data_IF_791037669331
#
_entry.id   IF_791037669331
#
_cell.length_a   1.000
_cell.length_b   1.000
_cell.length_c   1.000
_cell.angle_alpha   90.00
_cell.angle_beta   90.00
_cell.angle_gamma   90.00
#
_symmetry.space_group_name_H-M   'P 1'
#
loop_
_entity.id
_entity.type
_entity.pdbx_description
1 polymer ?
#
# COMPACT_ATOMS: atom_id res chain seq x y z
N UNK A 1 -5.54 7.71 5.99
CA UNK A 1 -5.07 8.33 7.21
C UNK A 1 -3.98 7.23 7.38
N UNK A 2 -2.99 8.19 8.36
CA UNK A 2 -2.38 6.76 8.65
C UNK A 2 -2.30 7.55 10.22
N UNK A 3 -2.66 6.53 11.34
CA UNK A 3 -2.43 7.00 12.64
C UNK A 3 -1.89 6.04 13.77
N UNK A 4 -1.96 5.02 13.60
CA UNK A 4 -1.27 3.83 14.15
C UNK A 4 -1.33 2.83 13.51
N UNK A 5 -0.99 1.16 13.85
CA UNK A 5 -0.84 -0.57 13.58
C UNK A 5 -2.40 -0.65 12.88
N UNK A 6 -3.13 -0.43 13.81
CA UNK A 6 -4.62 -0.76 13.50
C UNK A 6 -5.22 0.26 12.57
N UNK A 7 -5.05 1.24 12.46
CA UNK A 7 -5.65 2.73 11.59
C UNK A 7 -4.54 3.27 10.52
N UNK A 8 -4.80 2.27 9.28
CA UNK A 8 -4.68 2.99 8.09
C UNK A 8 -5.18 2.26 6.80
N UNK A 9 -4.76 2.85 5.58
CA UNK A 9 -5.13 2.33 4.29
C UNK A 9 -4.02 2.07 3.44
N UNK A 10 -4.57 0.82 2.69
CA UNK A 10 -3.65 0.51 1.47
C UNK A 10 -4.55 0.67 -0.13
N UNK A 11 -3.69 0.50 -1.25
CA UNK A 11 -4.72 0.31 -2.00
C UNK A 11 -4.48 -1.09 -2.71
N UNK A 12 -5.43 -1.24 -3.44
CA UNK A 12 -5.40 -2.66 -4.09
C UNK A 12 -6.49 -2.76 -5.16
N UNK A 13 -6.41 -3.85 -6.10
CA UNK A 13 -7.09 -4.14 -7.59
C UNK A 13 -8.44 -3.60 -7.18
N UNK A 14 -9.13 -2.96 -8.26
CA UNK A 14 -10.63 -2.85 -7.97
C UNK A 14 -11.69 -3.68 -7.88
N UNK A 15 -11.28 -5.61 -8.02
CA UNK A 15 -11.66 -6.24 -7.78
C UNK A 15 -10.98 -7.51 -7.06
N UNK A 16 -11.32 -8.63 -6.38
CA UNK A 16 -10.59 -9.73 -5.74
C UNK A 16 -9.62 -10.36 -7.14
N UNK A 17 -8.04 -10.24 -7.16
CA UNK A 17 -7.32 -11.09 -7.84
C UNK A 17 -7.37 -9.89 -9.33
N UNK A 18 -7.91 -8.76 -9.29
CA UNK A 18 -8.41 -8.05 -10.91
C UNK A 18 -9.01 -8.80 -11.90
N UNK A 19 -9.88 -9.45 -11.31
CA UNK A 19 -11.13 -10.31 -12.15
C UNK A 19 -11.52 -9.78 -12.88
N UNK A 20 -12.03 -8.41 -12.73
CA UNK A 20 -12.83 -7.48 -13.80
C UNK A 20 -12.29 -7.14 -14.70
N UNK A 21 -10.84 -6.51 -14.70
CA UNK A 21 -10.12 -6.05 -15.49
C UNK A 21 -9.35 -7.41 -16.26
N UNK A 22 -9.23 -8.48 -15.70
CA UNK A 22 -8.78 -10.07 -16.55
C UNK A 22 -9.79 -11.30 -16.68
N UNK A 23 -10.82 -10.36 -17.76
CA UNK A 23 -11.66 -11.60 -18.21
C UNK A 23 -12.49 -12.13 -17.21
N UNK A 24 -12.54 -12.42 -15.98
CA UNK A 24 -12.69 -13.10 -14.89
C UNK A 24 -11.66 -14.14 -14.64
N UNK A 25 -10.60 -13.93 -14.65
CA UNK A 25 -9.54 -14.99 -14.48
C UNK A 25 -8.45 -14.09 -13.17
N UNK A 26 -7.87 -15.03 -12.36
CA UNK A 26 -6.61 -14.51 -11.46
C UNK A 26 -5.59 -13.74 -12.20
N UNK A 27 -5.70 -12.32 -12.56
CA UNK A 27 -4.64 -11.80 -12.69
C UNK A 27 -2.95 -11.93 -12.12
N UNK A 28 -2.04 -12.40 -12.67
CA UNK A 28 -0.78 -12.58 -12.17
C UNK A 28 0.30 -11.70 -11.40
N UNK A 29 -0.32 -10.80 -12.34
CA UNK A 29 1.06 -9.36 -11.74
C UNK A 29 -0.36 -8.16 -11.60
N UNK A 30 -1.58 -8.27 -10.78
CA UNK A 30 -2.75 -7.77 -10.18
C UNK A 30 -2.55 -6.41 -9.72
N UNK A 31 -1.65 -5.99 -9.15
CA UNK A 31 -0.83 -4.94 -8.52
C UNK A 31 -0.27 -4.10 -9.28
N UNK A 32 0.77 -4.45 -10.13
CA UNK A 32 1.22 -3.69 -10.81
C UNK A 32 0.51 -3.65 -12.32
N UNK A 33 -0.61 -4.05 -12.47
CA UNK A 33 -1.55 -3.30 -13.13
C UNK A 33 -2.91 -2.86 -13.47
N UNK A 34 -2.67 -2.32 -11.81
CA UNK A 34 -3.58 -1.86 -11.27
C UNK A 34 -3.12 -0.62 -10.58
N UNK A 35 -1.83 -0.02 -10.84
CA UNK A 35 -1.30 1.49 -10.64
C UNK A 35 -2.42 2.73 -11.07
N UNK A 36 -2.44 2.28 -11.73
CA UNK A 36 -3.48 3.78 -12.70
C UNK A 36 -5.03 3.46 -11.40
N UNK A 37 -5.77 2.43 -11.93
CA UNK A 37 -6.83 2.10 -11.30
C UNK A 37 -7.29 2.02 -10.07
N UNK A 38 -5.94 1.39 -9.00
CA UNK A 38 -6.22 0.85 -7.70
C UNK A 38 -7.53 1.71 -6.70
N UNK A 39 -7.81 1.02 -5.79
CA UNK A 39 -8.78 1.46 -4.77
C UNK A 39 -8.48 1.86 -3.22
N UNK A 40 -8.56 2.53 -2.78
CA UNK A 40 -8.46 2.96 -1.49
C UNK A 40 -9.28 1.45 -0.09
N UNK A 41 -8.40 1.04 0.44
CA UNK A 41 -9.12 -0.14 1.45
C UNK A 41 -8.76 0.02 2.80
N UNK A 42 -9.45 0.93 3.65
CA UNK A 42 -9.28 1.21 5.45
C UNK A 42 -9.76 0.38 6.04
N UNK A 43 -8.73 0.31 7.22
CA UNK A 43 -8.71 -1.18 8.18
C UNK A 43 -9.61 -0.38 9.40
N UNK A 44 -9.87 0.88 8.81
CA UNK A 44 -11.44 1.50 9.97
C UNK A 44 -12.61 1.91 8.88
N UNK A 45 -13.65 2.82 9.58
CA UNK A 45 -14.12 3.31 8.69
C UNK A 45 -14.01 4.77 8.36
N UNK A 46 -14.55 5.51 7.83
CA UNK A 46 -13.94 7.16 7.91
C UNK A 46 -12.73 7.61 8.09
N UNK A 47 -11.48 6.71 7.66
CA UNK A 47 -10.42 6.78 7.74
C UNK A 47 -9.65 7.49 6.13
N UNK A 48 -11.23 7.70 5.05
CA UNK A 48 -10.44 8.22 3.85
C UNK A 48 -11.79 8.16 2.95
N UNK A 49 -12.27 9.47 2.70
CA UNK A 49 -13.76 9.69 1.79
C UNK A 49 -13.58 8.42 -0.03
N UNK A 50 -14.71 7.68 0.71
CA UNK A 50 -14.73 6.66 -0.31
C UNK A 50 -14.08 5.49 -0.55
N UNK A 51 -13.82 5.44 0.82
CA UNK A 51 -12.75 4.13 1.02
C UNK A 51 -13.99 2.55 1.48
N UNK A 52 -12.99 1.48 0.93
CA UNK A 52 -13.76 0.41 0.79
C UNK A 52 -13.42 0.07 2.33
N UNK A 53 -13.83 -0.89 3.12
CA UNK A 53 -13.34 -1.15 3.88
C UNK A 53 -12.69 -2.59 3.65
N UNK A 54 -11.50 -2.71 4.16
CA UNK A 54 -10.18 -3.73 3.93
C UNK A 54 -11.21 -5.16 4.13
N UNK A 55 -10.63 -6.33 3.26
CA UNK A 55 -11.02 -7.51 3.96
C UNK A 55 -10.82 -8.40 4.78
N UNK A 56 -11.66 -8.94 5.24
CA UNK A 56 -11.39 -9.69 6.52
C UNK A 56 -10.77 -10.78 6.73
N UNK A 57 -9.96 -10.67 7.65
CA UNK A 57 -8.36 -10.95 7.58
C UNK A 57 -7.29 -10.68 7.13
N UNK A 58 -7.61 -10.23 5.87
CA UNK A 58 -6.71 -9.71 4.73
C UNK A 58 -4.98 -9.27 5.12
N UNK A 59 -5.15 -8.42 6.56
CA UNK A 59 -4.18 -7.78 7.46
C UNK A 59 -4.17 -8.61 8.43
N UNK A 60 -3.24 -9.30 8.68
CA UNK A 60 -2.12 -10.37 9.24
C UNK A 60 -1.19 -10.31 10.29
N UNK A 61 -0.55 -9.01 10.39
CA UNK A 61 0.12 -8.45 11.15
C UNK A 61 0.20 -6.94 10.57
N UNK A 62 0.78 -5.32 11.37
CA UNK A 62 1.12 -4.29 11.19
C UNK A 62 1.99 -3.85 12.32
N UNK A 63 2.90 -3.08 12.06
CA UNK A 63 3.70 -2.35 13.03
C UNK A 63 4.04 -1.08 12.19
N UNK A 64 3.38 -0.29 13.25
CA UNK A 64 3.60 1.75 12.79
C UNK A 64 5.30 1.73 13.05
N UNK A 65 5.61 3.14 12.64
CA UNK A 65 6.36 3.94 12.98
C UNK A 65 5.88 5.15 12.59
N UNK A 66 6.42 6.36 13.38
CA UNK A 66 6.67 7.84 13.44
C UNK A 66 7.76 8.34 13.53
N UNK A 67 8.39 9.33 13.11
CA UNK A 67 9.73 9.53 12.90
C UNK A 67 9.59 11.30 13.15
N UNK A 68 9.69 11.91 14.22
CA UNK A 68 9.34 13.49 14.24
C UNK A 68 10.13 14.60 13.86
N UNK A 69 11.68 14.12 13.38
CA UNK A 69 12.71 14.60 12.43
C UNK A 69 12.27 14.97 11.13
N UNK A 70 12.25 13.37 10.49
CA UNK A 70 12.18 13.37 9.10
C UNK A 70 10.51 13.56 8.42
N UNK A 71 9.48 14.08 9.75
CA UNK A 71 8.65 13.44 9.63
C UNK A 71 7.68 13.15 8.44
N UNK A 72 7.67 11.39 9.26
CA UNK A 72 7.46 10.51 8.32
C UNK A 72 6.70 9.44 8.93
N UNK A 73 5.70 8.96 8.52
CA UNK A 73 4.52 7.56 9.11
C UNK A 73 4.97 6.55 7.80
N UNK A 74 5.36 5.23 9.10
CA UNK A 74 5.28 3.94 8.15
C UNK A 74 4.54 3.19 8.68
N UNK A 75 4.10 2.20 7.96
CA UNK A 75 3.70 1.00 8.53
C UNK A 75 3.92 -0.19 7.41
N UNK A 76 4.44 -1.28 8.31
CA UNK A 76 4.68 -2.44 7.51
C UNK A 76 4.21 -3.85 8.17
N UNK A 77 4.23 -4.56 7.26
CA UNK A 77 3.45 -6.03 8.05
C UNK A 77 3.14 -6.94 6.92
N UNK A 78 2.26 -8.20 6.98
CA UNK A 78 1.87 -9.39 6.20
C UNK A 78 0.42 -9.22 6.71
N UNK A 79 0.37 -9.80 4.87
CA UNK A 79 -1.18 -10.19 4.31
C UNK A 79 -1.49 -11.43 4.12
N UNK A 80 -2.96 -11.57 4.29
CA UNK A 80 -3.21 -12.84 3.41
C UNK A 80 -3.52 -12.54 1.84
N UNK A 81 -2.82 -13.04 1.16
CA UNK A 81 -3.39 -13.04 -0.16
C UNK A 81 -4.28 -13.54 -0.93
N UNK A 82 -5.09 -14.72 -0.44
CA UNK A 82 -5.80 -15.54 -0.71
C UNK A 82 -7.38 -14.60 0.11
N UNK A 83 -7.65 -13.64 1.09
CA UNK A 83 -8.58 -13.06 1.35
C UNK A 83 -8.93 -11.88 0.07
N UNK A 84 -8.23 -11.68 -0.42
CA UNK A 84 -8.51 -11.17 -1.71
C UNK A 84 -8.16 -11.23 -3.48
N UNK A 85 -7.74 -12.97 -3.16
CA UNK A 85 -7.57 -13.58 -4.48
C UNK A 85 -6.43 -12.76 -5.30
N UNK A 86 -5.63 -12.64 -4.46
CA UNK A 86 -4.18 -12.32 -5.25
C UNK A 86 -3.32 -13.61 -5.62
N UNK A 87 -2.37 -13.30 -6.38
CA UNK A 87 -1.69 -14.83 -7.16
C UNK A 87 -0.88 -14.71 -6.28
N UNK A 88 -0.19 -15.94 -5.80
CA UNK A 88 1.01 -16.20 -4.94
C UNK A 88 2.25 -15.75 -6.41
N UNK A 89 1.89 -15.73 -7.51
CA UNK A 89 2.84 -15.08 -8.15
C UNK A 89 3.16 -13.55 -8.87
N UNK A 90 2.76 -12.87 -8.34
CA UNK A 90 2.49 -11.25 -8.10
C UNK A 90 3.63 -10.69 -7.37
N UNK A 91 4.71 -10.17 -8.10
CA UNK A 91 5.69 -9.85 -7.37
C UNK A 91 5.70 -8.23 -6.85
N UNK A 92 4.47 -8.09 -6.93
CA UNK A 92 3.82 -6.43 -6.22
C UNK A 92 3.97 -5.31 -7.40
N UNK A 93 3.84 -4.66 -6.58
CA UNK A 93 3.69 -3.38 -7.70
C UNK A 93 3.94 -2.08 -6.32
N UNK A 94 3.96 -1.40 -6.99
CA UNK A 94 3.96 0.40 -6.46
C UNK A 94 2.42 1.54 -6.80
N UNK A 95 2.07 2.04 -5.66
CA UNK A 95 1.15 3.00 -5.66
C UNK A 95 1.92 4.46 -4.82
N UNK A 96 2.15 5.28 -5.99
CA UNK A 96 2.49 6.74 -5.19
C UNK A 96 1.22 7.55 -5.74
N UNK A 97 2.06 8.74 -5.17
CA UNK A 97 1.21 10.34 -5.65
C UNK A 97 2.45 11.00 -6.62
N UNK A 98 3.44 10.41 -7.36
CA UNK A 98 4.43 11.09 -8.20
C UNK A 98 3.85 11.29 -9.32
N UNK A 99 4.40 12.34 -9.88
CA UNK A 99 3.46 12.80 -11.33
C UNK A 99 2.13 13.27 -11.34
N UNK A 100 1.21 12.20 -12.08
CA UNK A 100 -0.22 12.18 -11.89
C UNK A 100 -0.55 11.57 -11.37
N UNK A 101 0.15 10.47 -10.21
CA UNK A 101 -0.64 9.81 -9.10
C UNK A 101 -0.43 8.56 -9.84
N UNK A 102 -0.76 7.31 -8.98
CA UNK A 102 -0.88 6.15 -9.41
C UNK A 102 -1.50 5.61 -8.30
N UNK A 103 -2.54 5.37 -7.82
CA UNK A 103 -3.28 6.51 -8.80
C UNK A 103 -4.04 7.71 -8.52
N UNK A 104 -4.37 8.10 -9.59
CA UNK A 104 -4.74 9.81 -9.56
C UNK A 104 -5.59 10.53 -8.49
N UNK A 105 -5.51 11.46 -7.77
CA UNK A 105 -6.07 11.72 -6.67
C UNK A 105 -5.46 10.81 -5.45
N UNK A 106 -5.26 9.99 -5.17
CA UNK A 106 -4.33 9.26 -4.16
C UNK A 106 -3.17 10.24 -3.23
N UNK A 107 -4.30 10.10 -1.75
CA UNK A 107 -2.80 10.92 -0.96
C UNK A 107 -3.01 10.31 0.47
N UNK A 108 -1.92 10.48 1.06
CA UNK A 108 -1.51 10.43 2.72
C UNK A 108 -2.43 12.03 3.05
N UNK A 109 -3.63 11.46 4.18
CA UNK A 109 -3.93 13.14 4.53
C UNK A 109 -3.03 13.19 5.83
N UNK A 110 -2.59 14.84 5.34
CA UNK A 110 -1.85 15.59 6.13
C UNK A 110 -0.25 15.59 5.70
N UNK A 111 0.40 14.66 4.58
CA UNK A 111 1.16 14.34 3.83
C UNK A 111 1.38 15.00 2.70
N UNK A 112 2.65 15.25 1.85
CA UNK A 112 2.97 15.49 0.21
C UNK A 112 2.86 14.44 -0.76
N UNK A 113 4.00 13.52 0.26
CA UNK A 113 4.26 12.34 -0.57
C UNK A 113 3.70 10.89 -0.19
N UNK A 114 3.08 9.84 -0.72
CA UNK A 114 2.87 8.76 -0.17
C UNK A 114 3.79 7.53 -0.92
N UNK A 115 4.38 6.56 -0.87
CA UNK A 115 4.36 5.03 -1.47
C UNK A 115 4.29 4.48 -0.95
N UNK A 116 3.07 3.25 -1.22
CA UNK A 116 2.46 1.91 -0.81
C UNK A 116 2.84 0.78 -1.50
N UNK A 117 3.25 -0.28 -1.49
CA UNK A 117 3.85 -1.40 -2.11
C UNK A 117 3.19 -2.30 -1.08
N UNK A 118 2.85 -3.35 -2.41
CA UNK A 118 1.78 -4.48 -1.73
C UNK A 118 2.64 -6.15 -2.79
N UNK A 119 3.47 -6.73 -2.23
CA UNK A 119 4.16 -7.86 -2.47
C UNK A 119 3.44 -9.28 -2.01
N UNK A 120 2.13 -9.58 -2.60
CA UNK A 120 1.31 -11.07 -2.88
C UNK A 120 2.33 -12.14 -2.86
N UNK A 121 3.31 -12.21 -3.58
CA UNK A 121 4.38 -13.47 -3.64
C UNK A 121 5.14 -13.74 -2.02
N UNK A 122 5.59 -13.19 -1.44
CA UNK A 122 6.49 -12.92 -0.22
C UNK A 122 5.14 -12.84 1.08
N UNK A 123 3.83 -12.52 0.40
CA UNK A 123 2.89 -12.05 1.33
C UNK A 123 3.09 -10.74 2.71
N UNK A 124 3.93 -9.76 2.01
CA UNK A 124 4.16 -8.46 2.41
C UNK A 124 3.62 -7.06 2.21
N UNK A 125 3.42 -6.03 2.84
CA UNK A 125 3.23 -5.01 3.00
C UNK A 125 3.96 -3.98 3.14
N UNK A 126 3.83 -2.76 2.85
CA UNK A 126 4.31 -1.62 3.59
C UNK A 126 3.83 0.04 2.73
N UNK A 127 3.76 0.72 3.59
CA UNK A 127 2.92 2.15 3.23
C UNK A 127 3.65 3.13 4.30
N UNK A 128 4.27 4.27 3.62
CA UNK A 128 5.37 5.25 4.03
C UNK A 128 4.21 6.64 3.64
N UNK A 129 4.31 7.79 4.30
CA UNK A 129 3.68 9.21 4.00
C UNK A 129 4.67 9.91 4.90
N UNK A 130 5.47 10.58 3.93
CA UNK A 130 6.17 11.90 3.89
C UNK A 130 5.90 13.64 3.59
N UNK A 131 6.49 14.27 4.01
CA UNK A 131 6.73 15.63 3.97
C UNK A 131 7.93 15.97 2.83
N UNK A 132 8.35 15.09 2.68
CA UNK A 132 9.59 15.19 1.71
C UNK A 132 9.54 14.11 0.94
N UNK A 133 10.18 14.48 -0.37
CA UNK A 133 10.08 13.20 -1.56
C UNK A 133 10.92 12.79 -1.35
N UNK A 134 12.07 12.98 -0.46
CA UNK A 134 13.46 12.26 -0.60
C UNK A 134 13.10 10.89 0.20
N UNK A 135 12.01 10.83 1.65
CA UNK A 135 11.53 10.02 2.60
C UNK A 135 11.22 9.38 1.82
N UNK A 136 10.29 9.33 0.77
CA UNK A 136 8.95 8.67 0.37
C UNK A 136 9.27 7.92 -1.72
N UNK A 137 11.27 7.99 -1.72
CA UNK A 137 11.70 8.39 -3.10
C UNK A 137 10.82 6.89 -3.70
N UNK A 138 9.93 7.28 -4.41
CA UNK A 138 8.81 6.71 -5.40
C UNK A 138 9.41 6.37 -6.94
N UNK A 139 11.00 6.36 -6.92
CA UNK A 139 11.93 6.10 -7.97
C UNK A 139 12.20 4.74 -8.50
N UNK A 140 11.65 3.69 -7.05
CA UNK A 140 12.60 2.48 -6.76
C UNK A 140 11.58 1.22 -6.82
N UNK A 141 10.41 1.15 -7.65
CA UNK A 141 9.34 0.39 -7.44
C UNK A 141 9.79 -0.87 -7.97
N UNK A 142 10.68 -1.38 -8.61
CA UNK A 142 10.96 -2.60 -8.51
C UNK A 142 11.71 -3.48 -7.41
N UNK A 143 11.78 -2.68 -6.59
CA UNK A 143 12.77 -3.51 -5.04
C UNK A 143 11.93 -3.86 -4.03
N UNK A 144 10.53 -3.20 -4.33
CA UNK A 144 9.91 -3.93 -3.03
C UNK A 144 10.13 -3.15 -1.97
N UNK A 145 9.60 -3.93 -0.90
CA UNK A 145 9.31 -3.51 0.94
C UNK A 145 10.76 -2.92 1.58
N UNK A 146 11.65 -4.20 0.68
CA UNK A 146 12.68 -3.87 1.97
C UNK A 146 13.49 -3.00 1.36
N UNK A 147 13.20 -2.29 0.08
CA UNK A 147 14.36 -1.09 -0.37
C UNK A 147 13.82 -0.01 -0.67
N UNK A 148 12.25 0.23 -0.89
CA UNK A 148 11.77 1.26 -0.73
C UNK A 148 11.45 1.77 0.12
N UNK A 149 10.93 1.73 1.15
CA UNK A 149 10.41 1.50 2.83
C UNK A 149 11.81 1.24 3.55
N UNK A 150 12.56 1.54 4.41
CA UNK A 150 13.58 1.11 5.28
C UNK A 150 12.67 0.28 6.19
N UNK A 151 13.77 -0.73 7.27
CA UNK A 151 12.88 -0.80 8.35
C UNK A 151 12.55 -0.19 9.74
N UNK A 152 11.95 -0.44 10.58
CA UNK A 152 11.52 0.42 10.88
C UNK A 152 12.55 0.27 12.25
N UNK A 153 13.14 1.65 12.56
CA UNK A 153 14.15 1.82 13.71
C UNK A 153 13.48 2.67 14.76
N UNK A 154 12.85 2.04 16.10
CA UNK A 154 12.63 2.03 17.27
C UNK A 154 13.60 3.01 18.35
N UNK A 155 15.02 3.09 17.66
CA UNK A 155 16.10 3.40 18.13
C UNK A 155 16.36 5.38 18.39
N UNK A 156 15.14 5.59 18.44
CA UNK A 156 15.00 7.68 18.08
C UNK A 156 13.66 7.95 18.40
#
# INVERSE_FOLDING_TARGET
>A
MITDESQFCLLLPPSPGNRDNHNGTIDSDAIADTEKNAVVFCTQEELAPGARPMPDGFITSAEYQFNTTAEFVQIRGKIDREKYDLSKADGGGQYDNHGEGSPPSSMCQGYRYYVSLIEPDIQGFCVRCCQSYQDCNSSRSAYGCKRVIPPLDYSI
#
